data_IF_710454493810
#
_entry.id   IF_710454493810
#
_cell.length_a   1.000
_cell.length_b   1.000
_cell.length_c   1.000
_cell.angle_alpha   90.00
_cell.angle_beta   90.00
_cell.angle_gamma   90.00
#
_symmetry.space_group_name_H-M   'P 1'
#
loop_
_entity.id
_entity.type
_entity.pdbx_description
1 polymer ?
#
# COMPACT_ATOMS: atom_id res chain seq x y z
N UNK A 1 11.85 -2.45 19.63
CA UNK A 1 11.30 -2.81 18.16
C UNK A 1 12.33 -1.93 17.22
N UNK A 2 12.88 -2.52 15.76
CA UNK A 2 13.88 -1.80 15.18
C UNK A 2 12.71 -1.27 14.38
N UNK A 3 12.80 0.26 13.45
CA UNK A 3 12.21 1.04 12.51
C UNK A 3 12.32 0.26 11.44
N UNK A 4 13.22 -1.12 10.71
CA UNK A 4 13.32 -1.68 9.87
C UNK A 4 12.70 -3.05 10.12
N UNK A 5 11.54 -3.24 10.83
CA UNK A 5 11.14 -4.32 10.71
C UNK A 5 10.22 -4.40 9.72
N UNK A 6 9.67 -5.31 8.76
CA UNK A 6 8.38 -4.81 7.49
C UNK A 6 7.48 -4.58 8.37
N UNK A 7 7.10 -5.45 9.42
CA UNK A 7 5.39 -5.05 10.13
C UNK A 7 5.30 -3.38 10.75
N UNK A 8 6.50 -3.53 11.43
CA UNK A 8 6.49 -2.22 11.75
C UNK A 8 6.21 -1.28 11.01
N UNK A 9 6.90 -1.18 10.09
CA UNK A 9 7.11 -0.34 8.91
C UNK A 9 5.20 -0.41 7.94
N UNK A 10 5.48 -1.95 7.93
CA UNK A 10 4.00 -1.26 7.28
C UNK A 10 2.76 -0.57 7.69
N UNK A 11 2.80 -0.89 9.29
CA UNK A 11 1.81 -0.28 9.81
C UNK A 11 1.91 1.10 10.41
N UNK A 12 2.96 1.68 10.15
CA UNK A 12 3.22 2.84 10.26
C UNK A 12 3.22 3.68 9.06
N UNK A 13 3.50 3.44 7.83
CA UNK A 13 2.74 3.72 6.40
C UNK A 13 1.31 3.36 5.97
N UNK A 14 0.45 2.69 6.92
CA UNK A 14 -0.88 2.29 6.35
C UNK A 14 -1.31 3.44 7.16
N UNK A 15 -1.01 3.52 8.49
CA UNK A 15 -1.78 4.64 9.42
C UNK A 15 -1.22 6.17 8.76
N UNK A 16 -0.68 6.59 8.10
CA UNK A 16 0.25 7.72 7.58
C UNK A 16 -1.31 8.07 6.27
N UNK A 17 -1.44 6.94 5.61
CA UNK A 17 -2.12 6.81 4.39
C UNK A 17 -3.33 6.85 4.75
N UNK A 18 -3.86 6.30 5.80
CA UNK A 18 -5.41 6.20 6.13
C UNK A 18 -5.83 7.99 6.92
N UNK A 19 -4.52 8.95 7.38
CA UNK A 19 -4.72 10.13 8.09
C UNK A 19 -4.71 10.86 6.62
N UNK A 20 -4.12 10.86 5.59
CA UNK A 20 -3.87 11.72 4.72
C UNK A 20 -4.44 11.65 3.18
N UNK A 21 -4.95 10.52 2.70
CA UNK A 21 -5.54 9.63 1.64
C UNK A 21 -6.90 9.34 1.62
N UNK A 22 -7.94 9.63 1.20
CA UNK A 22 -9.00 8.89 0.90
C UNK A 22 -9.52 7.55 0.50
N UNK A 23 -9.56 6.62 0.44
CA UNK A 23 -9.43 5.54 0.17
C UNK A 23 -9.20 3.89 0.71
N UNK A 24 -9.40 3.28 -0.01
CA UNK A 24 -8.48 1.73 1.08
C UNK A 24 -7.40 1.93 0.09
N UNK A 25 -6.03 1.69 0.44
CA UNK A 25 -4.83 1.41 0.34
C UNK A 25 -4.39 -0.01 0.32
N UNK A 26 -3.80 -0.72 -0.40
CA UNK A 26 -2.94 -1.94 0.18
C UNK A 26 -1.39 -1.32 0.30
N UNK A 27 -0.53 -2.20 1.65
CA UNK A 27 0.77 -1.50 1.94
C UNK A 27 1.57 -2.85 1.73
N UNK A 28 2.53 -3.12 1.04
CA UNK A 28 3.59 -4.14 1.46
C UNK A 28 4.65 -3.73 1.63
N UNK A 29 5.50 -4.65 2.66
CA UNK A 29 6.66 -4.00 3.39
C UNK A 29 7.17 -5.40 3.41
N UNK A 30 8.46 -5.94 2.63
CA UNK A 30 9.44 -6.79 3.03
C UNK A 30 11.11 -6.23 3.13
N UNK A 31 11.87 -7.16 3.76
CA UNK A 31 13.42 -7.13 3.47
C UNK A 31 13.67 -8.17 2.14
N UNK A 32 14.69 -7.58 1.46
CA UNK A 32 14.91 -8.64 0.46
C UNK A 32 13.81 -8.04 -1.06
N UNK A 33 13.99 -9.43 -1.80
CA UNK A 33 13.52 -9.03 -2.86
C UNK A 33 12.31 -9.97 -2.94
N UNK A 34 10.84 -9.80 -3.35
CA UNK A 34 9.66 -10.44 -3.40
C UNK A 34 8.96 -10.45 -4.72
N UNK A 35 8.67 -10.72 -5.32
CA UNK A 35 7.90 -10.54 -6.47
C UNK A 35 5.74 -10.40 -6.38
N UNK A 36 5.18 -9.41 -6.41
CA UNK A 36 4.13 -9.71 -6.55
C UNK A 36 3.43 -8.41 -7.68
N UNK A 37 1.98 -8.91 -8.10
CA UNK A 37 1.54 -8.55 -9.30
C UNK A 37 0.21 -7.62 -8.87
N UNK A 38 0.23 -6.27 -8.68
CA UNK A 38 -1.26 -5.44 -8.58
C UNK A 38 -1.56 -4.76 -9.91
N UNK A 39 -3.30 -4.89 -10.11
CA UNK A 39 -3.67 -3.96 -11.07
C UNK A 39 -4.04 -2.81 -9.97
N UNK A 40 -3.34 -1.76 -10.27
CA UNK A 40 -3.38 -0.39 -9.60
C UNK A 40 -3.10 0.55 -10.96
N UNK A 41 -4.12 1.75 -11.24
CA UNK A 41 -3.59 3.09 -11.45
C UNK A 41 -2.58 3.88 -10.82
N UNK A 42 -2.22 3.96 -9.82
CA UNK A 42 -1.54 4.42 -9.00
C UNK A 42 -0.52 3.49 -7.75
N UNK A 43 0.41 3.63 -7.55
CA UNK A 43 1.43 3.35 -7.18
C UNK A 43 2.77 4.06 -6.46
N UNK A 44 3.06 3.92 -5.00
CA UNK A 44 4.36 4.51 -4.34
C UNK A 44 4.86 3.84 -4.03
N UNK A 45 6.41 3.55 -4.44
CA UNK A 45 7.84 2.94 -4.12
C UNK A 45 8.03 3.51 -2.70
N UNK A 46 9.15 3.13 -1.77
CA UNK A 46 10.01 3.53 -1.05
C UNK A 46 11.29 2.93 -0.68
N UNK A 47 12.65 2.69 -0.49
CA UNK A 47 13.27 1.98 -0.49
C UNK A 47 14.57 2.46 0.70
N UNK A 48 15.00 1.74 1.55
CA UNK A 48 15.47 2.13 2.72
C UNK A 48 16.18 0.76 3.24
N UNK A 49 17.00 0.48 2.62
CA UNK A 49 17.90 -0.62 2.66
C UNK A 49 18.39 -1.37 4.38
N UNK A 50 17.80 -2.70 4.30
CA UNK A 50 17.44 -3.32 3.40
C UNK A 50 15.79 -3.79 3.13
N UNK A 51 15.02 -2.82 3.96
CA UNK A 51 13.67 -2.39 3.53
C UNK A 51 12.97 -1.77 2.54
N UNK A 52 12.01 -2.65 1.93
CA UNK A 52 11.47 -1.98 0.80
C UNK A 52 9.91 -2.06 0.74
N UNK A 53 8.96 -0.82 0.49
CA UNK A 53 8.04 -0.77 0.94
C UNK A 53 7.00 -0.31 -0.34
N UNK A 54 5.49 -0.80 -0.55
CA UNK A 54 5.11 -0.42 -1.58
C UNK A 54 3.95 0.10 -1.36
N UNK A 55 2.86 1.24 -1.63
CA UNK A 55 1.49 1.21 -1.01
C UNK A 55 0.94 1.75 -2.57
N UNK A 56 -0.14 1.13 -2.71
CA UNK A 56 -0.92 1.13 -4.07
C UNK A 56 -2.39 1.37 -3.49
N UNK A 57 -3.17 1.72 -4.44
CA UNK A 57 -4.51 1.56 -4.31
C UNK A 57 -4.98 0.49 -5.17
N UNK A 58 -5.40 -0.99 -5.22
CA UNK A 58 -6.29 -1.51 -6.24
C UNK A 58 -6.76 -1.20 -6.47
N UNK A 59 -7.32 -1.01 -7.98
CA UNK A 59 -8.60 -0.87 -8.95
C UNK A 59 -9.23 -1.76 -8.64
N UNK A 60 -9.81 -1.49 -7.75
CA UNK A 60 -11.57 -2.24 -7.58
C UNK A 60 -12.05 -2.21 -8.93
N UNK A 61 -12.96 -3.11 -9.52
CA UNK A 61 -13.90 -2.95 -10.74
C UNK A 61 -14.69 -2.48 -10.11
N UNK A 62 -14.91 -0.66 -9.78
CA UNK A 62 -16.15 -0.48 -9.66
C UNK A 62 -17.33 -1.08 -10.37
N UNK A 63 -18.05 -2.10 -10.33
CA UNK A 63 -19.14 -2.13 -10.29
C UNK A 63 -20.24 -1.08 -9.98
N UNK A 64 -19.93 0.00 -10.69
CA UNK A 64 -20.66 1.07 -10.75
C UNK A 64 -21.91 0.68 -10.63
N UNK A 65 -22.88 0.55 -9.27
CA UNK A 65 -24.02 0.49 -8.80
C UNK A 65 -24.51 1.95 -8.50
N UNK A 66 -24.16 2.71 -10.22
CA UNK A 66 -25.01 3.91 -10.07
C UNK A 66 -26.12 4.11 -9.03
N UNK A 67 -26.20 4.37 -8.42
CA UNK A 67 -27.38 4.65 -7.68
C UNK A 67 -28.17 5.76 -8.24
N UNK A 68 -28.55 5.25 -9.96
CA UNK A 68 -29.29 6.36 -10.16
C UNK A 68 -30.99 5.69 -9.73
N UNK A 69 -31.31 6.75 -9.19
CA UNK A 69 -32.97 7.07 -8.84
C UNK A 69 -32.58 6.86 -7.52
#
# INVERSE_FOLDING_TARGET
>A
MSEKDPKVAMMKVRKAIEKKLPGKYSVICANGDFSYTAYTDSFCQTRNDPLTCYAFKPLMLETSFVSTT
#
